data_IF_186882187184
#
_entry.id   IF_186882187184
#
_cell.length_a   1.000
_cell.length_b   1.000
_cell.length_c   1.000
_cell.angle_alpha   90.00
_cell.angle_beta   90.00
_cell.angle_gamma   90.00
#
_symmetry.space_group_name_H-M   'P 1'
#
loop_
_entity.id
_entity.type
_entity.pdbx_description
1 polymer ?
#
# COMPACT_ATOMS: atom_id res chain seq x y z
N UNK A 1 16.56 -18.35 5.14
CA UNK A 1 17.54 -18.37 3.66
C UNK A 1 16.87 -18.73 2.29
N UNK A 2 16.25 -17.69 1.73
CA UNK A 2 15.41 -17.49 0.50
C UNK A 2 16.67 -17.70 -0.73
N UNK A 3 16.20 -18.71 -1.43
CA UNK A 3 16.55 -19.17 -2.39
C UNK A 3 16.90 -18.12 -3.82
N UNK A 4 17.45 -17.82 -4.58
CA UNK A 4 17.35 -16.89 -5.61
C UNK A 4 16.15 -16.68 -6.42
N UNK A 5 15.08 -17.95 -6.77
CA UNK A 5 14.03 -17.98 -7.09
C UNK A 5 12.82 -17.32 -5.78
N UNK A 6 12.96 -16.88 -4.50
CA UNK A 6 11.95 -16.71 -4.05
C UNK A 6 12.47 -15.07 -3.63
N UNK A 7 13.79 -14.65 -4.51
CA UNK A 7 14.07 -13.42 -4.12
C UNK A 7 13.19 -13.09 -5.51
N UNK A 8 13.39 -13.65 -6.54
CA UNK A 8 12.42 -13.10 -7.86
C UNK A 8 11.68 -12.86 -7.30
N UNK A 9 10.49 -13.64 -7.36
CA UNK A 9 9.11 -13.50 -6.69
C UNK A 9 8.77 -12.91 -5.55
N UNK A 10 8.97 -12.33 -4.55
CA UNK A 10 9.25 -11.10 -3.79
C UNK A 10 9.26 -10.06 -3.93
N UNK A 11 10.42 -10.04 -5.50
CA UNK A 11 10.37 -8.49 -5.98
C UNK A 11 9.19 -8.15 -6.73
N UNK A 12 9.17 -9.28 -7.64
CA UNK A 12 7.84 -9.22 -8.39
C UNK A 12 6.31 -8.93 -7.96
N UNK A 13 6.53 -9.43 -6.76
CA UNK A 13 5.55 -8.92 -5.36
C UNK A 13 5.20 -7.59 -4.99
N UNK A 14 6.36 -6.89 -4.56
CA UNK A 14 6.50 -5.96 -4.24
C UNK A 14 6.45 -4.69 -4.98
N UNK A 15 6.71 -5.24 -6.86
CA UNK A 15 6.01 -4.30 -7.84
C UNK A 15 4.69 -4.65 -7.83
N UNK A 16 4.29 -5.41 -7.88
CA UNK A 16 2.58 -5.15 -7.98
C UNK A 16 1.71 -4.92 -7.46
N UNK A 17 2.22 -4.92 -6.02
CA UNK A 17 1.96 -4.27 -5.18
C UNK A 17 2.09 -2.63 -4.73
N UNK A 18 2.82 -2.09 -5.32
CA UNK A 18 3.83 -1.23 -5.66
C UNK A 18 3.06 -0.20 -6.56
N UNK A 19 2.06 -0.56 -7.73
CA UNK A 19 1.86 -0.23 -8.79
C UNK A 19 0.57 1.10 -8.14
N UNK A 20 0.31 0.43 -7.38
CA UNK A 20 -1.84 1.05 -7.38
C UNK A 20 -1.57 2.16 -6.68
N UNK A 21 -0.57 2.13 -5.47
CA UNK A 21 0.17 2.87 -4.70
C UNK A 21 1.08 4.16 -5.06
N UNK A 22 1.94 3.65 -6.26
CA UNK A 22 2.56 4.71 -6.58
C UNK A 22 1.14 5.66 -7.78
N UNK A 23 0.78 5.11 -8.42
CA UNK A 23 -0.16 5.32 -9.64
C UNK A 23 -1.47 6.78 -8.68
N UNK A 24 -2.03 6.15 -7.58
CA UNK A 24 -2.61 6.42 -6.46
C UNK A 24 -1.97 7.55 -5.84
N UNK A 25 -1.52 8.05 -5.42
CA UNK A 25 -0.03 8.92 -5.10
C UNK A 25 0.36 9.52 -5.86
N UNK A 26 0.86 9.86 -6.85
CA UNK A 26 1.28 10.88 -8.05
C UNK A 26 -0.11 11.25 -8.59
N UNK A 27 -1.40 10.20 -8.39
CA UNK A 27 -2.49 11.46 -8.69
C UNK A 27 -2.89 11.95 -7.65
N UNK A 28 -2.72 12.08 -6.75
CA UNK A 28 -3.25 12.80 -5.39
C UNK A 28 -2.05 13.97 -5.18
N UNK A 29 -0.67 13.99 -5.74
CA UNK A 29 -0.30 14.96 -5.84
C UNK A 29 -0.49 15.84 -7.42
N UNK A 30 -0.50 15.28 -8.51
CA UNK A 30 -1.15 16.23 -9.38
C UNK A 30 -2.36 16.88 -9.24
N UNK A 31 -3.53 15.88 -8.18
CA UNK A 31 -4.56 16.33 -8.14
C UNK A 31 -5.24 17.02 -7.16
N UNK A 32 -3.91 17.35 -5.98
CA UNK A 32 -4.37 17.02 -4.80
C UNK A 32 -5.37 18.02 -4.39
N UNK A 33 -6.05 19.52 -4.60
CA UNK A 33 -7.29 20.20 -4.33
C UNK A 33 -8.40 19.18 -4.67
N UNK A 34 -8.20 18.53 -5.49
CA UNK A 34 -9.56 17.74 -6.05
C UNK A 34 -9.76 16.63 -5.22
N UNK A 35 -8.13 15.56 -4.57
CA UNK A 35 -8.39 14.78 -3.87
C UNK A 35 -8.93 15.25 -2.18
N UNK A 36 -8.43 16.47 -1.24
CA UNK A 36 -9.16 17.29 -0.49
C UNK A 36 -10.00 17.52 -0.42
N UNK A 37 -10.53 18.11 -1.65
CA UNK A 37 -12.76 18.26 -2.08
C UNK A 37 -13.29 16.89 -2.14
N UNK A 38 -12.80 15.87 -2.67
CA UNK A 38 -13.24 14.30 -2.15
C UNK A 38 -13.00 14.38 -0.88
N UNK A 39 -12.01 14.12 0.32
CA UNK A 39 -11.83 13.80 1.50
C UNK A 39 -13.20 14.65 2.13
N UNK A 40 -13.38 16.13 1.83
CA UNK A 40 -14.41 16.71 2.53
C UNK A 40 -16.03 16.36 2.32
N UNK A 41 -16.01 16.14 0.92
CA UNK A 41 -17.15 15.36 0.87
C UNK A 41 -17.41 14.53 1.44
N UNK A 42 -16.44 13.36 1.78
CA UNK A 42 -16.88 12.00 2.47
C UNK A 42 -16.67 12.39 3.74
N UNK A 43 -16.62 13.34 4.16
CA UNK A 43 -16.87 13.80 5.81
C UNK A 43 -15.51 13.27 6.46
N UNK A 44 -14.68 13.33 6.03
CA UNK A 44 -13.32 12.45 6.99
C UNK A 44 -13.00 13.52 8.05
N UNK A 45 -12.96 13.33 8.63
CA UNK A 45 -12.17 14.02 10.27
C UNK A 45 -10.61 14.81 9.41
N UNK A 46 -10.43 15.61 10.19
CA UNK A 46 -8.70 16.05 10.39
C UNK A 46 -8.29 16.01 8.49
N UNK A 47 -9.29 16.44 7.87
CA UNK A 47 -9.04 16.79 6.06
C UNK A 47 -7.02 17.13 6.08
N UNK A 48 -6.76 18.26 6.56
CA UNK A 48 -5.47 18.98 6.63
C UNK A 48 -4.45 17.65 7.02
N UNK A 49 -4.71 17.15 8.19
CA UNK A 49 -3.10 16.02 8.17
C UNK A 49 -3.83 14.58 7.32
N UNK A 50 -5.49 14.41 7.35
CA UNK A 50 -5.71 13.14 6.43
C UNK A 50 -4.92 13.04 4.95
N UNK A 51 -5.20 14.16 4.48
CA UNK A 51 -4.84 13.93 2.66
C UNK A 51 -3.11 14.44 2.68
N UNK A 52 -2.43 15.07 3.15
CA UNK A 52 -1.13 15.23 2.97
C UNK A 52 -0.30 13.66 3.94
N UNK A 53 -1.22 13.17 4.77
CA UNK A 53 -0.60 11.58 5.26
C UNK A 53 -0.88 10.60 4.28
N UNK A 54 -2.31 10.47 3.53
CA UNK A 54 -2.54 9.25 2.79
C UNK A 54 -1.57 9.59 1.04
N UNK A 55 -0.90 10.51 0.94
CA UNK A 55 -0.54 11.18 -0.19
C UNK A 55 1.13 10.94 -0.04
N UNK A 56 1.69 11.03 1.32
CA UNK A 56 3.14 10.79 1.75
C UNK A 56 2.84 8.53 1.78
N UNK A 57 1.94 8.29 2.39
CA UNK A 57 1.99 6.91 2.73
C UNK A 57 1.97 6.29 1.52
N UNK A 58 1.61 6.48 0.53
CA UNK A 58 1.31 5.94 -0.72
C UNK A 58 2.21 6.42 -2.23
N UNK A 59 2.88 7.53 -2.02
CA UNK A 59 4.26 7.56 -2.66
C UNK A 59 5.41 6.99 -2.10
N UNK A 60 5.51 7.68 -0.74
CA UNK A 60 7.08 6.86 -0.29
C UNK A 60 6.76 5.47 0.10
N UNK A 61 5.55 4.83 0.69
CA UNK A 61 5.45 3.71 1.19
C UNK A 61 5.35 2.94 -0.21
N UNK A 62 5.32 3.45 -1.94
CA UNK A 62 5.21 2.49 -2.68
C UNK A 62 6.88 2.66 -3.62
N UNK A 63 7.90 4.03 -3.65
CA UNK A 63 8.80 3.89 -3.40
C UNK A 63 9.94 2.66 -2.48
N UNK A 64 9.29 2.70 -1.15
CA UNK A 64 9.92 1.79 -0.58
C UNK A 64 9.59 -0.09 -0.85
N UNK A 65 7.97 0.08 -1.03
CA UNK A 65 7.95 -1.60 -1.46
C UNK A 65 9.47 -1.37 -3.05
N UNK A 66 9.30 -0.83 -3.97
CA UNK A 66 9.98 -1.01 -5.29
C UNK A 66 11.73 -1.28 -5.21
N UNK A 67 11.91 -0.35 -4.25
CA UNK A 67 13.30 -0.32 -3.54
C UNK A 67 13.92 -1.74 -2.69
N UNK A 68 12.92 -2.01 -1.97
CA UNK A 68 12.88 -3.15 -1.02
C UNK A 68 13.37 -2.70 0.34
N UNK A 69 12.83 -0.78 0.97
CA UNK A 69 13.28 -0.64 1.98
C UNK A 69 12.34 -0.36 2.98
N UNK A 70 13.40 -0.93 4.16
CA UNK A 70 12.24 -1.26 5.55
C UNK A 70 10.96 -1.99 5.23
N UNK A 71 10.79 -3.02 4.23
CA UNK A 71 9.83 -3.86 4.16
C UNK A 71 9.04 -4.64 5.21
N UNK A 72 9.34 -5.06 6.79
CA UNK A 72 9.03 -5.67 7.27
C UNK A 72 7.83 -4.40 8.25
N UNK A 73 8.31 -3.84 9.01
CA UNK A 73 7.77 -2.33 9.34
C UNK A 73 6.64 -1.61 8.32
N UNK A 74 7.01 -1.41 7.28
CA UNK A 74 6.34 -0.71 5.86
C UNK A 74 4.90 -1.99 5.47
N UNK A 75 4.96 -3.21 5.44
CA UNK A 75 3.83 -4.05 5.13
C UNK A 75 2.86 -3.93 6.24
N UNK A 76 2.95 -3.76 7.38
CA UNK A 76 2.01 -3.67 8.83
C UNK A 76 1.41 -2.15 8.40
N UNK A 77 2.01 -0.99 8.14
CA UNK A 77 2.32 0.36 7.65
C UNK A 77 0.86 0.55 6.70
N UNK A 78 1.46 -0.12 5.40
CA UNK A 78 0.95 -0.43 4.13
C UNK A 78 -0.28 -1.42 4.18
N UNK A 79 -0.58 -2.51 4.84
CA UNK A 79 -1.84 -2.95 5.49
C UNK A 79 -3.01 -2.20 5.95
N UNK A 80 -2.27 -1.60 7.23
CA UNK A 80 -3.11 -0.63 7.78
C UNK A 80 -3.76 0.31 7.42
N UNK A 81 -3.48 1.23 6.52
CA UNK A 81 -3.43 2.21 5.55
C UNK A 81 -4.04 1.29 4.65
N UNK A 82 -4.06 0.30 3.93
CA UNK A 82 -4.98 -0.16 2.95
C UNK A 82 -6.61 -0.45 3.19
N UNK A 83 -6.43 -1.37 4.80
CA UNK A 83 -7.51 -1.29 5.18
C UNK A 83 -8.49 -0.21 5.41
N UNK A 84 -7.62 0.94 6.04
CA UNK A 84 -8.21 2.59 6.30
C UNK A 84 -9.24 2.89 5.09
N UNK A 85 -8.37 2.82 3.93
CA UNK A 85 -9.03 3.32 2.48
C UNK A 85 -9.61 2.22 1.75
N UNK A 86 -10.30 0.86 2.36
CA UNK A 86 -11.04 0.14 1.85
C UNK A 86 -12.24 0.59 2.79
N UNK A 87 -12.25 1.06 4.57
CA UNK A 87 -13.39 0.98 4.76
C UNK A 87 -13.93 2.64 4.90
N UNK A 88 -13.30 3.46 4.60
CA UNK A 88 -13.43 5.08 4.49
C UNK A 88 -13.79 5.55 3.13
N UNK A 89 -13.64 4.91 2.00
CA UNK A 89 -13.42 4.87 0.65
C UNK A 89 -14.49 4.17 -0.08
N UNK A 90 -15.07 3.02 0.46
CA UNK A 90 -15.40 1.74 -0.13
C UNK A 90 -16.55 1.40 0.64
N UNK A 91 -17.29 2.32 1.42
CA UNK A 91 -18.35 1.88 2.56
C UNK A 91 -19.56 1.63 1.66
N UNK A 92 -19.64 0.32 1.05
CA UNK A 92 -20.67 -0.04 0.48
C UNK A 92 -21.85 -0.58 1.33
N UNK A 93 -21.46 -0.63 2.38
CA UNK A 93 -23.03 -0.57 3.65
C UNK A 93 -23.85 0.73 3.52
N UNK A 94 -23.25 1.24 3.02
CA UNK A 94 -23.79 2.95 3.09
C UNK A 94 -24.61 3.30 1.56
N UNK A 95 -24.67 2.42 0.57
CA UNK A 95 -24.90 2.73 -0.54
C UNK A 95 -26.49 1.63 -1.25
N UNK A 96 -27.34 3.06 -1.39
CA UNK A 96 -29.06 2.15 -2.16
C UNK A 96 -28.78 1.90 -3.62
N UNK A 97 -27.75 2.16 -4.25
CA UNK A 97 -27.73 2.03 -5.58
C UNK A 97 -26.95 0.93 -6.02
N UNK A 98 -28.09 -0.32 -6.15
CA UNK A 98 -27.27 -1.39 -7.00
C UNK A 98 -25.91 -1.36 -7.47
N UNK A 99 -26.02 -0.68 -8.76
CA UNK A 99 -24.74 -0.90 -9.43
C UNK A 99 -23.25 -0.06 -9.06
N UNK A 100 -23.98 0.98 -8.05
CA UNK A 100 -22.93 1.68 -6.85
C UNK A 100 -22.45 0.62 -6.32
N UNK A 101 -23.54 0.13 -5.87
CA UNK A 101 -22.77 -1.02 -4.58
C UNK A 101 -22.28 -1.86 -4.38
N UNK A 102 -22.13 -2.66 -5.73
CA UNK A 102 -21.66 -3.70 -6.72
C UNK A 102 -20.26 -3.05 -6.57
N UNK A 103 -20.00 -2.46 -7.37
CA UNK A 103 -18.66 -1.40 -7.60
C UNK A 103 -17.76 -1.34 -6.16
N UNK A 104 -18.47 -0.85 -5.15
CA UNK A 104 -17.44 -0.53 -4.09
C UNK A 104 -17.48 -1.83 -3.36
N UNK A 105 -18.32 -3.09 -3.35
CA UNK A 105 -17.97 -4.00 -2.88
C UNK A 105 -16.67 -4.98 -3.63
N UNK A 106 -16.20 -4.37 -4.72
CA UNK A 106 -15.48 -5.00 -5.43
C UNK A 106 -14.08 -4.32 -4.84
N UNK A 107 -14.10 -3.04 -4.72
CA UNK A 107 -12.93 -2.29 -4.60
C UNK A 107 -12.78 -2.63 -2.64
N UNK A 108 -14.14 -2.27 -2.00
CA UNK A 108 -13.42 -2.88 -1.01
C UNK A 108 -12.70 -4.42 -0.79
N UNK A 109 -12.85 -5.57 -1.51
CA UNK A 109 -12.05 -6.42 -1.04
C UNK A 109 -10.61 -6.58 -1.75
N UNK A 110 -11.17 -6.19 -2.73
CA UNK A 110 -9.47 -6.13 -3.51
C UNK A 110 -8.47 -5.65 -2.25
N UNK A 111 -8.58 -4.28 -1.85
CA UNK A 111 -7.75 -3.52 -0.38
C UNK A 111 -7.83 -4.29 0.44
N UNK A 112 -8.79 -5.65 0.80
CA UNK A 112 -8.17 -6.39 1.88
C UNK A 112 -7.79 -7.36 1.74
N UNK A 113 -7.88 -7.76 0.14
CA UNK A 113 -6.59 -8.75 -0.24
C UNK A 113 -4.93 -8.54 -0.30
N UNK A 114 -5.47 -6.54 -0.77
CA UNK A 114 -3.72 -6.47 -1.01
C UNK A 114 -3.18 -6.41 0.17
N UNK A 115 -4.10 -5.38 0.75
CA UNK A 115 -3.64 -6.00 3.00
C UNK A 115 -3.32 -7.02 3.32
N UNK A 116 -3.51 -8.23 2.55
CA UNK A 116 -3.28 -9.99 3.17
C UNK A 116 -1.77 -9.78 2.63
N UNK A 117 -1.61 -8.87 1.21
CA UNK A 117 -0.21 -9.61 0.16
C UNK A 117 0.58 -7.91 1.55
N UNK A 118 0.47 -7.34 1.91
CA UNK A 118 1.13 -6.49 2.86
C UNK A 118 2.09 -7.10 4.14
N UNK A 119 0.73 -8.01 4.36
CA UNK A 119 1.13 -8.89 5.90
C UNK A 119 2.04 -9.89 5.68
N UNK A 120 1.99 -10.24 4.35
CA UNK A 120 3.27 -11.60 4.05
C UNK A 120 4.06 -11.09 3.98
N UNK A 121 4.51 -9.69 3.51
CA UNK A 121 5.74 -9.04 2.77
C UNK A 121 6.29 -9.09 4.59
N UNK A 122 5.56 -8.06 5.71
CA UNK A 122 5.68 -8.34 7.06
C UNK A 122 6.79 -9.71 7.63
N UNK A 123 6.03 -10.52 7.22
CA UNK A 123 6.73 -12.30 7.20
C UNK A 123 7.86 -12.01 6.79
N UNK A 124 7.90 -12.32 5.25
CA UNK A 124 8.66 -12.62 4.00
C UNK A 124 9.79 -11.77 4.36
N UNK A 125 9.40 -10.60 4.14
CA UNK A 125 10.88 -9.12 4.20
C UNK A 125 10.85 -9.01 2.88
N UNK A 126 11.95 -8.40 2.38
CA UNK A 126 12.07 -7.30 0.98
C UNK A 126 12.99 -8.53 0.13
N UNK A 127 13.21 -9.87 0.76
CA UNK A 127 13.74 -10.46 -0.64
C UNK A 127 15.86 -10.57 -0.68
N UNK A 128 16.21 -11.17 -1.87
CA UNK A 128 17.57 -10.42 -1.93
C UNK A 128 17.57 -9.25 -3.15
N UNK A 129 16.86 -9.22 -3.49
CA UNK A 129 17.05 -8.29 -4.77
C UNK A 129 16.30 -6.39 -3.96
N UNK A 130 17.27 -6.22 -2.68
CA UNK A 130 16.26 -5.06 -1.66
C UNK A 130 17.83 -3.80 -1.26
N UNK A 131 17.24 -2.90 -1.01
CA UNK A 131 18.14 -2.38 -0.08
C UNK A 131 18.41 -2.86 1.09
N UNK A 132 17.31 -3.61 2.11
CA UNK A 132 17.41 -4.40 3.12
C UNK A 132 18.42 -5.63 3.19
N UNK A 133 18.60 -5.96 2.24
CA UNK A 133 19.58 -7.09 1.97
C UNK A 133 20.83 -6.59 1.72
N UNK A 134 20.97 -5.30 1.15
CA UNK A 134 22.08 -5.05 0.75
C UNK A 134 22.87 -4.33 2.16
N UNK A 135 21.64 -3.73 3.22
CA UNK A 135 21.76 -3.24 4.53
C UNK A 135 22.45 -4.73 5.78
N UNK A 136 22.24 -5.59 4.97
CA UNK A 136 22.17 -7.11 6.21
C UNK A 136 24.18 -7.25 6.51
N UNK A 137 24.17 -7.40 7.75
CA UNK A 137 25.16 -7.92 7.84
C UNK A 137 26.03 -9.25 7.36
N UNK A 138 27.31 -8.83 6.21
CA UNK A 138 27.77 -10.18 5.96
C UNK A 138 28.43 -10.84 6.43
N UNK A 139 27.94 -11.66 7.17
CA UNK A 139 28.24 -13.24 8.24
C UNK A 139 29.79 -13.38 7.62
N UNK A 140 31.28 -13.53 8.15
CA UNK A 140 32.34 -13.81 7.84
C UNK A 140 32.07 -15.40 7.08
N UNK A 141 32.20 -15.73 6.20
CA UNK A 141 32.08 -17.59 5.96
C UNK A 141 33.01 -17.67 6.90
N UNK A 142 33.36 -18.82 7.66
CA UNK A 142 34.28 -19.49 9.16
C UNK A 142 34.59 -20.98 8.37
#
# INVERSE_FOLDING_TARGET
MSRAADSGIILIARLALSVLFLWSGIMKLLGYGAFVGYLQAKGVPLVQIAAPVATAVEVIGGIFLVIGFMIRPLGLVMAIYTIATAVLGHDFWNVTNAALQHDMVIHFWKNVGIAGGFLLLMVTGAGGASVDAARAPRRPSL
#
